data_IF_324856051709
#
_entry.id   IF_324856051709
#
_cell.length_a   1.000
_cell.length_b   1.000
_cell.length_c   1.000
_cell.angle_alpha   90.00
_cell.angle_beta   90.00
_cell.angle_gamma   90.00
#
_symmetry.space_group_name_H-M   'P 1'
#
loop_
_entity.id
_entity.type
_entity.pdbx_description
1 polymer ?
#
# COMPACT_ATOMS: atom_id res chain seq x y z
N UNK A 1 -11.41 -10.13 -18.61
CA UNK A 1 -10.95 -10.49 -17.78
C UNK A 1 -10.68 -12.07 -17.75
N UNK A 2 -9.48 -12.56 -16.80
CA UNK A 2 -9.21 -13.71 -16.96
C UNK A 2 -9.78 -14.05 -15.63
N UNK A 3 -11.44 -15.33 -16.22
CA UNK A 3 -12.35 -15.26 -15.18
C UNK A 3 -12.23 -15.13 -13.54
N UNK A 4 -12.69 -13.87 -13.26
CA UNK A 4 -12.96 -13.28 -11.75
C UNK A 4 -13.96 -14.60 -11.13
N UNK A 5 -14.83 -15.48 -11.76
CA UNK A 5 -15.28 -16.74 -10.86
C UNK A 5 -14.80 -17.84 -11.04
N UNK A 6 -13.53 -17.95 -11.81
CA UNK A 6 -13.14 -19.51 -12.01
C UNK A 6 -12.08 -19.85 -10.39
N UNK A 7 -11.62 -18.45 -9.92
CA UNK A 7 -10.76 -19.11 -9.07
C UNK A 7 -10.70 -17.78 -7.70
N UNK A 8 -12.20 -17.01 -7.32
CA UNK A 8 -12.10 -16.57 -6.02
C UNK A 8 -11.01 -16.49 -5.09
N UNK A 9 -10.75 -17.65 -4.81
CA UNK A 9 -9.92 -17.83 -3.27
C UNK A 9 -8.25 -17.81 -3.52
N UNK A 10 -7.59 -17.91 -4.94
CA UNK A 10 -7.01 -17.90 -5.56
C UNK A 10 -5.99 -16.57 -5.70
N UNK A 11 -7.42 -15.30 -5.64
CA UNK A 11 -6.87 -13.66 -5.48
C UNK A 11 -7.03 -13.61 -4.21
N UNK A 12 -8.19 -13.87 -3.84
CA UNK A 12 -8.19 -13.65 -2.11
C UNK A 12 -7.36 -13.64 -1.50
N UNK A 13 -5.99 -15.26 -1.42
CA UNK A 13 -5.15 -15.49 -0.81
C UNK A 13 -4.01 -14.58 -1.17
N UNK A 14 -3.91 -14.48 -3.06
CA UNK A 14 -2.29 -13.45 -3.32
C UNK A 14 -2.95 -11.65 -2.56
N UNK A 15 -4.47 -11.24 -2.76
CA UNK A 15 -4.42 -10.20 -1.78
C UNK A 15 -4.20 -10.01 -0.29
N UNK A 16 -4.54 -11.09 0.08
CA UNK A 16 -4.43 -11.18 1.66
C UNK A 16 -2.64 -11.56 2.40
N UNK A 17 -2.10 -12.60 1.31
CA UNK A 17 -0.45 -12.08 1.79
C UNK A 17 0.13 -10.67 1.29
N UNK A 18 -0.25 -10.17 0.35
CA UNK A 18 0.36 -9.02 0.23
C UNK A 18 -0.14 -8.29 1.26
N UNK A 19 -1.31 -7.65 1.51
CA UNK A 19 -1.90 -6.95 2.43
C UNK A 19 -1.14 -7.32 4.08
N UNK A 20 -1.07 -8.69 3.93
CA UNK A 20 -1.10 -9.05 5.49
C UNK A 20 0.75 -8.88 5.69
N UNK A 21 1.60 -9.07 4.57
CA UNK A 21 3.18 -8.90 4.77
C UNK A 21 3.27 -7.79 5.09
N UNK A 22 2.72 -6.69 4.26
CA UNK A 22 3.57 -5.25 3.77
C UNK A 22 3.49 -4.17 4.38
N UNK A 23 1.96 -5.11 5.99
CA UNK A 23 2.50 -3.69 7.56
C UNK A 23 3.42 -4.24 8.17
N UNK A 24 3.80 -4.91 8.44
CA UNK A 24 4.61 -5.83 9.82
C UNK A 24 6.16 -5.55 8.45
N UNK A 25 6.35 -5.51 7.82
CA UNK A 25 7.21 -5.31 6.60
C UNK A 25 8.17 -4.12 7.32
N UNK A 26 6.94 -3.31 6.40
CA UNK A 26 6.92 -1.75 6.81
C UNK A 26 7.73 -1.07 8.23
N UNK A 27 7.33 -1.94 9.10
CA UNK A 27 7.12 -1.44 10.75
C UNK A 27 9.00 -1.87 10.72
N UNK A 28 9.46 -2.77 10.47
CA UNK A 28 10.53 -4.02 10.20
C UNK A 28 11.60 -2.77 10.00
N UNK A 29 11.11 -2.34 8.82
CA UNK A 29 12.38 -1.58 7.86
C UNK A 29 12.47 -0.33 8.70
N UNK A 30 11.16 0.22 9.36
CA UNK A 30 11.25 1.61 9.75
C UNK A 30 12.18 1.14 11.30
N UNK A 31 12.06 0.36 11.95
CA UNK A 31 13.11 0.10 13.04
C UNK A 31 14.31 -0.36 12.81
N UNK A 32 14.58 -0.56 11.35
CA UNK A 32 16.32 -1.16 11.31
C UNK A 32 17.02 0.52 10.63
N UNK A 33 15.49 1.47 10.31
CA UNK A 33 16.58 2.13 9.92
C UNK A 33 16.60 3.63 10.77
N UNK A 34 15.62 3.25 11.84
CA UNK A 34 16.26 4.33 12.71
C UNK A 34 17.25 4.63 13.78
N UNK A 35 17.62 5.47 14.60
CA UNK A 35 18.82 5.12 15.59
C UNK A 35 18.15 4.32 16.52
N UNK A 36 16.94 4.84 17.08
CA UNK A 36 16.47 3.97 18.54
C UNK A 36 14.94 3.98 18.46
N UNK A 37 14.27 3.52 19.54
CA UNK A 37 12.83 3.15 19.70
C UNK A 37 11.92 4.23 19.49
N UNK A 38 12.03 5.15 19.60
CA UNK A 38 11.53 6.87 19.89
C UNK A 38 11.65 7.03 18.90
N UNK A 39 12.72 6.98 17.83
CA UNK A 39 12.94 7.79 16.74
C UNK A 39 11.69 6.59 15.76
N UNK A 40 12.02 5.46 15.99
CA UNK A 40 11.07 4.56 14.82
C UNK A 40 9.49 4.73 15.48
N UNK A 41 8.92 4.81 16.65
CA UNK A 41 7.60 4.93 17.29
C UNK A 41 7.38 6.42 16.39
N UNK A 42 8.06 7.58 16.52
CA UNK A 42 7.54 9.00 15.76
C UNK A 42 7.28 9.14 14.62
N UNK A 43 8.38 8.24 13.84
CA UNK A 43 8.23 7.93 12.59
C UNK A 43 7.11 7.02 12.02
N UNK A 44 6.76 6.15 12.67
CA UNK A 44 5.72 4.94 12.27
C UNK A 44 4.18 5.74 12.79
N UNK A 45 4.05 6.70 13.81
CA UNK A 45 3.13 7.39 13.60
C UNK A 45 2.52 8.63 12.98
N UNK A 46 4.10 9.21 11.82
CA UNK A 46 3.40 10.27 11.24
C UNK A 46 3.30 9.46 9.89
N UNK A 47 4.04 8.39 9.81
CA UNK A 47 3.57 7.74 8.45
C UNK A 47 2.50 6.97 8.24
N UNK A 48 1.28 6.59 9.28
CA UNK A 48 0.16 6.87 9.74
C UNK A 48 -0.74 7.26 9.15
N UNK A 49 -0.44 8.50 9.79
CA UNK A 49 -1.00 9.51 10.01
C UNK A 49 -1.41 10.14 8.24
N UNK A 50 0.04 10.91 7.82
CA UNK A 50 -0.07 10.80 6.39
C UNK A 50 -0.69 9.89 5.53
N UNK A 51 -0.69 8.45 5.93
CA UNK A 51 -1.36 7.30 5.08
C UNK A 51 -3.17 7.74 5.44
N UNK A 52 -3.31 7.28 6.25
CA UNK A 52 -4.96 7.91 6.67
C UNK A 52 -5.54 8.61 5.80
N UNK A 53 -4.60 9.88 6.29
CA UNK A 53 -5.12 11.21 5.29
C UNK A 53 -5.41 10.93 4.07
N UNK A 54 -4.16 10.62 3.20
CA UNK A 54 -4.31 10.20 2.02
C UNK A 54 -5.63 9.12 1.29
N UNK A 55 -5.27 8.25 2.30
CA UNK A 55 -6.66 7.05 2.21
C UNK A 55 -8.23 7.50 2.13
N UNK A 56 -8.46 8.78 2.68
CA UNK A 56 -9.67 9.16 2.70
C UNK A 56 -10.12 9.38 1.09
N UNK A 57 -8.94 10.10 0.31
CA UNK A 57 -9.20 10.37 -1.30
C UNK A 57 -9.63 8.94 -1.72
N UNK A 58 -9.33 8.07 -1.54
CA UNK A 58 -9.59 6.46 -2.28
C UNK A 58 -10.88 6.33 -2.57
N UNK A 59 -11.97 6.23 -1.71
CA UNK A 59 -12.87 5.71 -1.96
C UNK A 59 -13.77 7.08 -3.37
N UNK A 60 -13.33 8.29 -3.05
CA UNK A 60 -14.16 9.44 -3.91
C UNK A 60 -13.33 9.05 -4.70
N UNK A 61 -12.36 9.16 -5.24
CA UNK A 61 -11.61 8.79 -6.75
C UNK A 61 -11.79 7.94 -6.81
N UNK A 62 -12.63 6.52 -6.82
CA UNK A 62 -13.10 5.76 -7.08
C UNK A 62 -14.20 5.37 -7.37
N UNK A 63 -15.44 5.86 -6.70
CA UNK A 63 -16.83 6.54 -6.86
C UNK A 63 -17.01 7.63 -8.17
N UNK A 64 -16.09 8.66 -8.26
CA UNK A 64 -15.72 8.79 -9.89
C UNK A 64 -15.31 8.59 -10.56
N UNK A 65 -14.31 7.72 -10.95
CA UNK A 65 -14.24 6.34 -11.92
C UNK A 65 -15.02 5.51 -12.23
N UNK A 66 -16.40 5.24 -11.32
CA UNK A 66 -17.10 4.35 -11.65
C UNK A 66 -18.18 4.95 -11.99
N UNK A 67 -18.82 6.14 -11.65
CA UNK A 67 -19.91 6.82 -12.04
C UNK A 67 -18.99 7.66 -13.44
N UNK A 68 -18.52 7.74 -13.64
CA UNK A 68 -18.00 8.02 -15.50
C UNK A 68 -17.58 6.89 -16.16
N UNK A 69 -17.56 5.94 -16.03
CA UNK A 69 -17.07 4.92 -16.10
C UNK A 69 -18.66 3.82 -16.97
N UNK A 70 -19.14 3.97 -16.05
CA UNK A 70 -20.45 3.24 -16.08
C UNK A 70 -19.95 1.57 -15.74
N UNK A 71 -18.32 1.40 -15.60
CA UNK A 71 -18.20 0.18 -15.09
C UNK A 71 -17.20 -0.03 -13.87
N UNK A 72 -17.00 -1.32 -13.57
CA UNK A 72 -16.11 -1.37 -12.23
C UNK A 72 -14.47 -1.52 -12.46
N UNK A 73 -14.44 -1.90 -14.27
CA UNK A 73 -12.66 -2.59 -14.79
C UNK A 73 -12.07 -1.20 -14.89
N UNK A 74 -12.25 0.32 -14.81
CA UNK A 74 -11.35 1.26 -15.18
C UNK A 74 -10.78 1.51 -13.09
N UNK A 75 -12.24 1.08 -12.24
CA UNK A 75 -11.65 1.46 -10.88
C UNK A 75 -10.53 0.29 -10.33
N UNK A 76 -10.84 -1.12 -10.78
CA UNK A 76 -9.57 -1.97 -10.18
C UNK A 76 -8.31 -1.98 -11.36
N UNK A 77 -8.42 -1.67 -12.54
CA UNK A 77 -7.41 -0.98 -12.98
C UNK A 77 -6.56 -0.36 -12.15
N UNK A 78 -7.09 1.65 -11.82
CA UNK A 78 -6.55 2.44 -11.01
C UNK A 78 -6.09 1.59 -9.75
N UNK A 79 -6.28 1.00 -9.31
CA UNK A 79 -5.98 0.27 -8.21
C UNK A 79 -4.67 -0.78 -7.99
N UNK A 80 -4.74 -1.43 -9.24
CA UNK A 80 -3.67 -2.30 -9.54
C UNK A 80 -2.41 -0.92 -10.21
N UNK A 81 -2.46 -0.27 -10.89
CA UNK A 81 -1.69 1.09 -11.24
C UNK A 81 -1.01 1.78 -9.83
N UNK A 82 -2.20 2.02 -8.89
CA UNK A 82 -1.79 2.65 -7.74
C UNK A 82 -0.27 1.67 -6.86
N UNK A 83 -0.68 0.41 -6.97
CA UNK A 83 0.27 -0.57 -6.49
C UNK A 83 2.09 -0.20 -7.36
N UNK A 84 2.14 0.26 -8.13
CA UNK A 84 3.33 0.90 -8.85
C UNK A 84 4.13 1.53 -8.34
N UNK A 85 3.35 3.05 -7.42
CA UNK A 85 4.40 3.59 -7.09
C UNK A 85 4.85 2.93 -5.56
N UNK A 86 3.96 2.52 -5.34
CA UNK A 86 3.99 2.11 -3.24
C UNK A 86 4.91 0.62 -3.86
N UNK A 87 5.07 -0.28 -5.04
CA UNK A 87 6.10 -1.05 -4.75
C UNK A 87 7.93 -0.13 -4.95
N UNK A 88 7.97 0.68 -5.97
CA UNK A 88 8.69 1.59 -5.81
C UNK A 88 9.58 2.11 -4.55
N UNK A 89 8.64 2.57 -3.74
CA UNK A 89 9.18 3.34 -2.52
C UNK A 89 9.34 2.40 -1.65
N UNK A 90 8.77 1.07 -1.57
CA UNK A 90 9.12 -0.21 -1.19
C UNK A 90 10.32 -0.71 -1.25
N UNK A 91 10.74 -0.70 -2.63
CA UNK A 91 12.25 -1.15 -2.71
C UNK A 91 13.03 -0.21 -2.95
N UNK A 92 12.78 1.38 -2.99
CA UNK A 92 13.80 1.96 -2.77
C UNK A 92 14.21 2.13 -0.74
N UNK A 93 12.95 2.25 0.23
CA UNK A 93 13.14 1.69 1.66
C UNK A 93 13.92 0.47 2.10
N UNK A 94 14.02 -0.72 1.45
CA UNK A 94 15.04 -1.79 1.40
C UNK A 94 15.86 -1.85 1.43
N UNK A 95 16.60 -0.71 0.18
CA UNK A 95 17.97 -0.53 0.28
C UNK A 95 18.50 -0.25 1.37
N UNK A 96 19.96 -0.88 1.62
CA UNK A 96 20.53 -1.00 2.68
C UNK A 96 21.75 0.35 3.12
N UNK A 97 20.45 1.51 4.02
CA UNK A 97 20.54 2.85 3.29
C UNK A 97 20.42 2.84 5.25
N UNK A 98 21.07 3.54 6.19
CA UNK A 98 21.14 3.88 6.92
C UNK A 98 20.62 5.48 7.18
N UNK A 99 19.45 5.30 7.88
CA UNK A 99 19.63 7.29 7.93
C UNK A 99 19.85 7.66 9.39
N UNK A 100 21.51 8.32 8.78
CA UNK A 100 21.79 8.96 10.13
C UNK A 100 21.67 10.49 10.35
N UNK A 101 20.83 11.10 11.07
CA UNK A 101 20.67 12.44 11.61
C UNK A 101 21.75 12.76 12.30
#
# INVERSE_FOLDING_TARGET
>A
MLAPAAAPWVWVVFIGIGQGACFPLALTLMVLRTGGPAEAMALSAFSQMVGYAVSIAGPLGLGVIHTLSGHWWPSVAFLVILQAPTLGFGLAAARPRTIRF
#
